data_IF_590908728305
#
_entry.id   IF_590908728305
#
_cell.length_a   1.000
_cell.length_b   1.000
_cell.length_c   1.000
_cell.angle_alpha   90.00
_cell.angle_beta   90.00
_cell.angle_gamma   90.00
#
_symmetry.space_group_name_H-M   'P 1'
#
loop_
_entity.id
_entity.type
_entity.pdbx_description
1 polymer ?
#
# COMPACT_ATOMS: atom_id res chain seq x y z
N UNK A 1 -5.94 24.75 -16.36
CA UNK A 1 -7.32 24.60 -15.98
C UNK A 1 -8.42 22.87 -16.71
N UNK A 2 -7.56 22.85 -17.26
CA UNK A 2 -8.12 20.97 -18.13
C UNK A 2 -7.60 20.00 -17.11
N UNK A 3 -6.23 20.01 -16.02
CA UNK A 3 -6.00 19.37 -14.99
C UNK A 3 -6.74 19.03 -13.93
N UNK A 4 -7.41 20.25 -13.56
CA UNK A 4 -8.05 20.35 -12.38
C UNK A 4 -9.92 20.03 -12.53
N UNK A 5 -10.29 19.91 -14.02
CA UNK A 5 -11.43 19.48 -14.25
C UNK A 5 -11.16 17.81 -14.07
N UNK A 6 -9.88 17.26 -15.02
CA UNK A 6 -10.13 16.44 -14.53
C UNK A 6 -9.86 15.11 -13.00
N UNK A 7 -9.13 15.71 -12.39
CA UNK A 7 -9.08 15.44 -10.91
C UNK A 7 -10.25 15.69 -10.38
N UNK A 8 -11.32 16.56 -10.54
CA UNK A 8 -12.80 16.90 -10.22
C UNK A 8 -13.37 15.84 -10.47
N UNK A 9 -13.77 15.19 -11.47
CA UNK A 9 -14.19 14.60 -12.24
C UNK A 9 -13.63 12.88 -11.60
N UNK A 10 -12.13 12.55 -11.76
CA UNK A 10 -12.00 11.41 -11.18
C UNK A 10 -12.39 11.67 -9.56
N UNK A 11 -12.69 12.54 -8.88
CA UNK A 11 -12.88 12.89 -6.96
C UNK A 11 -14.58 12.49 -7.08
N UNK A 12 -14.96 12.74 -7.83
CA UNK A 12 -16.50 13.16 -8.14
C UNK A 12 -16.72 11.25 -8.66
N UNK A 13 -16.48 10.90 -9.41
CA UNK A 13 -16.35 9.45 -9.89
C UNK A 13 -16.69 8.69 -8.61
N UNK A 14 -14.93 8.91 -8.15
CA UNK A 14 -14.34 7.93 -7.45
C UNK A 14 -15.04 8.01 -5.31
N UNK A 15 -15.91 8.93 -5.48
CA UNK A 15 -16.56 9.34 -4.87
C UNK A 15 -18.10 8.67 -4.78
N UNK A 16 -18.45 8.45 -6.05
CA UNK A 16 -20.07 8.29 -6.56
C UNK A 16 -19.55 6.27 -6.94
N UNK A 17 -18.69 6.40 -7.26
CA UNK A 17 -18.41 4.48 -7.58
C UNK A 17 -17.83 3.78 -6.13
N UNK A 18 -17.14 5.02 -4.93
CA UNK A 18 -16.92 4.33 -4.02
C UNK A 18 -17.53 4.09 -2.79
N UNK A 19 -18.89 4.61 -2.97
CA UNK A 19 -19.84 4.49 -1.68
C UNK A 19 -20.45 3.44 -2.56
N UNK A 20 -21.02 3.25 -3.70
CA UNK A 20 -22.03 1.75 -4.76
C UNK A 20 -20.98 0.91 -4.37
N UNK A 21 -19.67 0.77 -4.18
CA UNK A 21 -18.58 -0.03 -4.15
C UNK A 21 -18.81 -0.57 -3.24
N UNK A 22 -18.77 0.01 -1.90
CA UNK A 22 -18.00 0.04 -0.85
C UNK A 22 -19.53 -0.59 -0.16
N UNK A 23 -20.32 -0.28 -0.13
CA UNK A 23 -21.82 -0.56 0.03
C UNK A 23 -22.36 -1.71 -0.22
N UNK A 24 -22.00 -2.10 -2.12
CA UNK A 24 -22.16 -3.48 -2.20
C UNK A 24 -21.09 -4.37 -1.50
N UNK A 25 -20.11 -4.17 -0.94
CA UNK A 25 -18.84 -5.51 -0.24
C UNK A 25 -19.56 -5.33 0.51
N UNK A 26 -20.34 -4.31 1.05
CA UNK A 26 -20.87 -4.64 2.77
C UNK A 26 -21.80 -5.80 2.16
N UNK A 27 -22.89 -5.77 0.91
CA UNK A 27 -24.18 -6.47 1.32
C UNK A 27 -24.21 -7.77 1.40
N UNK A 28 -24.51 -8.73 2.04
CA UNK A 28 -24.45 -10.00 2.35
C UNK A 28 -25.01 -11.26 1.41
N UNK A 29 -26.16 -10.37 0.55
CA UNK A 29 -26.50 -10.93 -0.64
C UNK A 29 -25.91 -11.81 -1.93
N UNK A 30 -24.88 -11.38 -2.12
CA UNK A 30 -23.81 -12.05 -3.08
C UNK A 30 -23.16 -12.97 -2.47
N UNK A 31 -23.68 -14.68 -3.24
CA UNK A 31 -22.50 -15.66 -2.85
C UNK A 31 -21.72 -15.66 -3.86
N UNK A 32 -20.27 -14.87 -3.24
CA UNK A 32 -19.08 -15.50 -3.80
C UNK A 32 -18.04 -15.69 -2.51
N UNK A 33 -17.15 -16.42 -2.70
CA UNK A 33 -15.93 -16.90 -1.91
C UNK A 33 -15.92 -15.52 -0.71
N UNK A 34 -16.49 -15.40 0.51
CA UNK A 34 -16.81 -14.30 1.19
C UNK A 34 -15.48 -14.81 2.18
N UNK A 35 -14.37 -13.49 2.29
CA UNK A 35 -14.04 -13.82 3.67
C UNK A 35 -14.30 -12.90 4.46
N UNK A 36 -15.52 -12.77 5.10
CA UNK A 36 -16.09 -11.61 5.90
C UNK A 36 -14.97 -12.03 7.08
N UNK A 37 -14.50 -10.61 7.11
CA UNK A 37 -13.62 -10.16 8.15
C UNK A 37 -14.65 -10.24 9.54
N UNK A 38 -14.67 -11.03 10.86
CA UNK A 38 -15.39 -11.09 11.63
C UNK A 38 -15.50 -9.34 12.16
N UNK A 39 -16.64 -8.88 12.65
CA UNK A 39 -16.55 -7.26 13.09
C UNK A 39 -15.48 -6.71 13.91
N UNK A 40 -15.09 -6.12 14.37
CA UNK A 40 -14.36 -5.60 15.17
C UNK A 40 -13.60 -6.02 16.95
N UNK A 41 -13.66 -7.06 17.12
CA UNK A 41 -13.81 -7.40 17.95
C UNK A 41 -12.63 -6.91 19.20
N UNK A 42 -13.03 -5.44 19.83
CA UNK A 42 -11.85 -5.22 20.77
C UNK A 42 -11.65 -6.00 21.84
N UNK A 43 -9.70 -5.79 21.98
CA UNK A 43 -8.87 -6.47 22.66
C UNK A 43 -8.56 -7.85 21.87
N UNK A 44 -8.85 -8.28 20.82
CA UNK A 44 -8.19 -9.07 19.79
C UNK A 44 -6.78 -8.60 19.23
N UNK A 45 -5.25 -8.88 20.01
CA UNK A 45 -4.12 -8.65 19.56
C UNK A 45 -3.54 -8.98 18.13
N UNK A 46 -4.14 -9.41 17.80
CA UNK A 46 -3.96 -10.04 15.95
C UNK A 46 -4.71 -8.83 14.96
N UNK A 47 -5.98 -7.94 15.95
CA UNK A 47 -6.12 -7.14 14.80
C UNK A 47 -5.68 -5.63 15.15
N UNK A 48 -4.77 -5.27 14.29
CA UNK A 48 -3.85 -3.89 14.10
C UNK A 48 -4.45 -2.95 14.14
N UNK A 49 -5.05 -2.01 15.06
CA UNK A 49 -5.58 -1.07 14.61
C UNK A 49 -4.42 0.58 15.50
N UNK A 50 -3.97 1.29 14.02
CA UNK A 50 -2.68 2.40 14.92
C UNK A 50 -4.16 2.78 15.99
N UNK A 51 -3.03 3.89 16.76
CA UNK A 51 -4.24 5.08 18.22
C UNK A 51 -3.59 6.24 17.21
N UNK A 52 -2.84 6.17 16.17
CA UNK A 52 -3.01 7.57 15.21
C UNK A 52 -2.99 7.34 13.88
N UNK A 53 -3.74 7.65 13.21
CA UNK A 53 -3.86 7.88 11.71
C UNK A 53 -2.47 8.34 10.68
N UNK A 54 -2.29 9.41 11.53
CA UNK A 54 -1.39 10.33 10.67
C UNK A 54 0.22 10.25 11.30
N UNK A 55 0.74 9.57 12.47
CA UNK A 55 1.38 8.74 12.44
C UNK A 55 1.87 8.02 11.92
N UNK A 56 1.05 6.56 11.98
CA UNK A 56 1.00 5.34 11.15
C UNK A 56 1.32 5.66 9.80
N UNK A 57 0.23 6.57 8.96
CA UNK A 57 1.03 7.27 7.84
C UNK A 57 2.37 7.83 7.25
N UNK A 58 2.75 8.85 8.23
CA UNK A 58 3.85 9.03 8.55
C UNK A 58 4.84 8.23 8.24
N UNK A 59 5.34 7.23 9.23
CA UNK A 59 5.52 6.16 9.63
C UNK A 59 6.05 5.59 7.74
N UNK A 60 4.69 5.66 7.23
CA UNK A 60 4.90 4.57 6.41
C UNK A 60 5.56 5.27 5.22
N UNK A 61 4.93 6.63 5.07
CA UNK A 61 5.45 7.86 4.16
C UNK A 61 7.69 7.37 4.37
N UNK A 62 8.00 7.57 5.82
CA UNK A 62 9.44 7.67 5.89
C UNK A 62 10.33 6.21 5.29
N UNK A 63 9.04 4.72 5.50
CA UNK A 63 9.78 3.84 4.74
C UNK A 63 9.93 3.64 3.39
N UNK A 64 8.58 4.61 2.44
CA UNK A 64 8.60 5.10 0.73
C UNK A 64 9.89 5.72 0.38
N UNK A 65 10.11 6.79 1.31
CA UNK A 65 11.47 7.58 1.53
C UNK A 65 12.19 6.66 1.06
N UNK A 66 13.02 5.98 2.66
CA UNK A 66 14.13 4.96 2.29
C UNK A 66 14.33 3.81 0.80
N UNK A 67 12.97 3.71 0.91
CA UNK A 67 12.61 2.69 -0.61
C UNK A 67 12.77 3.44 -1.67
N UNK A 68 12.84 4.34 -1.78
CA UNK A 68 13.39 5.49 -3.01
C UNK A 68 14.27 5.26 -3.31
N UNK A 69 15.60 5.25 -2.10
CA UNK A 69 17.19 5.37 -2.36
C UNK A 69 17.58 3.59 -2.29
N UNK A 70 16.74 2.83 -2.43
CA UNK A 70 16.93 1.15 -2.66
C UNK A 70 16.57 1.21 -3.59
N UNK A 71 14.86 1.40 -4.44
CA UNK A 71 14.46 1.35 -5.56
C UNK A 71 15.15 2.09 -6.49
N UNK A 72 16.39 3.54 -6.44
CA UNK A 72 17.25 3.97 -7.50
C UNK A 72 18.21 3.41 -7.69
N UNK A 73 18.61 2.45 -6.40
CA UNK A 73 20.04 1.41 -6.79
C UNK A 73 19.62 0.38 -7.27
N UNK A 74 18.51 -0.37 -6.58
CA UNK A 74 18.39 -1.79 -6.94
C UNK A 74 18.36 -1.47 -8.57
N UNK A 75 17.49 -0.57 -9.23
CA UNK A 75 17.38 -0.35 -10.92
C UNK A 75 18.59 0.02 -11.45
N UNK A 76 19.33 0.70 -10.94
CA UNK A 76 20.85 1.28 -11.50
C UNK A 76 21.55 -0.16 -11.51
N UNK A 77 20.86 -1.13 -10.76
CA UNK A 77 21.59 -2.99 -10.42
C UNK A 77 21.04 -3.96 -11.07
N UNK A 78 20.18 -3.59 -11.64
CA UNK A 78 19.29 -4.52 -12.67
C UNK A 78 19.53 -4.65 -13.86
N UNK A 79 18.92 -5.69 -14.45
CA UNK A 79 19.93 -5.76 -15.82
C UNK A 79 19.07 -5.79 -16.99
N UNK A 80 19.56 -4.82 -18.28
CA UNK A 80 19.12 -3.76 -18.86
C UNK A 80 17.84 -4.70 -19.62
N UNK A 81 18.16 -6.04 -19.52
CA UNK A 81 17.24 -7.09 -20.27
C UNK A 81 15.73 -7.26 -19.52
N UNK A 82 15.93 -6.75 -18.06
CA UNK A 82 14.78 -6.97 -17.46
C UNK A 82 13.61 -5.88 -17.26
N UNK A 83 14.55 -4.13 -17.12
CA UNK A 83 13.68 -2.94 -17.37
C UNK A 83 13.47 -2.16 -18.55
N UNK A 84 14.33 -3.02 -19.56
CA UNK A 84 14.50 -1.86 -21.08
C UNK A 84 15.03 -0.58 -20.91
N UNK A 85 15.86 -0.63 -19.24
CA UNK A 85 16.60 1.13 -19.41
C UNK A 85 17.91 1.03 -20.14
N UNK A 86 18.04 2.13 -20.06
CA UNK A 86 19.66 2.72 -20.71
C UNK A 86 20.66 3.20 -19.30
N UNK A 87 21.14 2.48 -18.82
CA UNK A 87 21.84 2.91 -17.57
C UNK A 87 22.86 4.61 -17.90
N UNK A 88 23.09 5.17 -18.97
CA UNK A 88 23.47 6.40 -19.39
C UNK A 88 22.84 7.26 -19.56
N UNK A 89 21.33 7.24 -19.51
CA UNK A 89 20.62 7.94 -19.17
C UNK A 89 20.16 8.03 -17.60
N UNK A 90 20.48 7.18 -16.93
CA UNK A 90 20.43 7.72 -15.03
C UNK A 90 20.57 8.84 -14.40
N UNK A 91 19.94 9.95 -14.39
CA UNK A 91 20.30 11.33 -13.03
C UNK A 91 19.33 12.08 -13.41
N UNK A 92 19.70 13.34 -12.38
CA UNK A 92 18.82 14.24 -12.42
C UNK A 92 18.60 15.17 -13.64
N UNK A 93 19.76 15.04 -14.67
CA UNK A 93 19.56 15.90 -15.88
C UNK A 93 18.39 15.04 -16.61
N UNK A 94 18.53 13.98 -16.70
CA UNK A 94 17.33 12.97 -17.62
C UNK A 94 15.81 13.23 -16.70
N UNK A 95 16.12 13.11 -15.68
CA UNK A 95 15.32 13.26 -14.75
C UNK A 95 14.34 14.75 -14.55
N UNK A 96 14.92 15.81 -14.90
CA UNK A 96 14.55 17.08 -15.18
C UNK A 96 13.86 17.52 -17.08
N UNK A 97 14.52 16.72 -17.80
CA UNK A 97 14.05 16.19 -19.21
C UNK A 97 12.70 15.47 -19.28
N UNK A 98 13.02 14.74 -18.79
CA UNK A 98 11.99 13.29 -18.86
C UNK A 98 10.89 14.06 -18.42
N UNK A 99 10.57 14.55 -17.03
CA UNK A 99 9.45 15.12 -16.31
C UNK A 99 8.65 16.52 -17.04
N UNK A 100 9.30 17.00 -18.43
CA UNK A 100 9.42 18.37 -18.49
C UNK A 100 8.76 17.67 -20.12
N UNK A 101 8.66 16.73 -20.47
CA UNK A 101 8.22 15.93 -21.65
C UNK A 101 6.97 15.13 -21.20
N UNK A 102 5.58 15.71 -22.16
CA UNK A 102 4.25 14.92 -21.81
C UNK A 102 4.44 13.38 -21.55
N UNK A 103 3.67 12.65 -20.72
CA UNK A 103 3.61 11.15 -20.53
C UNK A 103 3.45 10.21 -21.96
N UNK A 104 4.35 9.17 -22.39
CA UNK A 104 4.33 8.29 -23.10
C UNK A 104 3.99 7.52 -22.78
N UNK A 105 3.50 6.21 -24.00
CA UNK A 105 3.90 4.92 -24.22
C UNK A 105 4.95 4.39 -23.56
N UNK A 106 5.26 3.61 -22.64
CA UNK A 106 7.00 3.15 -22.19
C UNK A 106 6.47 1.83 -22.88
N UNK A 107 7.55 0.70 -23.28
CA UNK A 107 7.91 -0.32 -23.47
C UNK A 107 8.06 -1.71 -22.99
N UNK A 108 7.59 -1.63 -21.65
CA UNK A 108 8.02 -2.49 -20.46
C UNK A 108 7.18 -3.58 -20.64
N UNK A 109 7.61 -4.47 -20.26
CA UNK A 109 7.13 -6.06 -20.18
C UNK A 109 5.92 -5.95 -19.38
N UNK A 110 5.32 -6.84 -19.72
CA UNK A 110 3.74 -7.01 -19.05
C UNK A 110 3.96 -7.34 -17.57
N UNK A 111 4.98 -8.21 -17.18
CA UNK A 111 5.26 -8.49 -15.95
C UNK A 111 5.81 -7.29 -14.94
N UNK A 112 6.07 -6.18 -15.52
CA UNK A 112 6.27 -4.72 -14.81
C UNK A 112 5.05 -4.04 -14.84
N UNK A 113 4.62 -3.38 -15.84
CA UNK A 113 3.51 -2.65 -16.41
C UNK A 113 2.06 -3.33 -15.77
N UNK A 114 2.23 -4.92 -15.53
CA UNK A 114 0.35 -5.76 -15.70
C UNK A 114 0.72 -6.36 -14.35
N UNK A 115 1.79 -6.52 -13.47
CA UNK A 115 1.99 -6.80 -12.29
C UNK A 115 2.31 -6.17 -11.18
N UNK A 116 3.92 -6.28 -11.57
CA UNK A 116 4.72 -5.33 -10.12
C UNK A 116 3.99 -3.57 -9.44
N UNK A 117 3.83 -3.12 -11.33
CA UNK A 117 3.27 -1.91 -10.97
C UNK A 117 1.89 -1.82 -10.04
N UNK A 118 0.88 -2.53 -10.41
CA UNK A 118 -0.50 -2.75 -9.85
C UNK A 118 -0.14 -3.53 -8.17
N UNK A 119 0.73 -4.15 -8.06
CA UNK A 119 1.01 -4.53 -6.49
C UNK A 119 1.72 -3.44 -5.84
N UNK A 120 3.00 -2.84 -6.27
CA UNK A 120 2.87 -1.69 -5.48
C UNK A 120 1.41 -0.38 -5.45
N UNK A 121 0.97 -0.36 -6.08
CA UNK A 121 0.18 0.30 -6.60
C UNK A 121 -1.16 0.15 -5.01
N UNK A 122 -1.55 -1.45 -5.13
CA UNK A 122 -2.03 -2.01 -3.71
C UNK A 122 -1.15 -1.74 -2.34
N UNK A 123 0.30 -1.67 -2.63
CA UNK A 123 0.70 -1.04 -0.95
C UNK A 123 0.74 -0.05 -0.85
N UNK A 124 1.04 1.03 -1.89
CA UNK A 124 0.18 2.49 -1.62
C UNK A 124 -1.03 2.69 -1.26
N UNK A 125 -1.70 1.86 -1.37
CA UNK A 125 -3.48 1.71 -1.22
C UNK A 125 -3.41 1.15 0.38
N UNK A 126 -2.71 0.44 0.87
CA UNK A 126 -2.99 -0.43 2.16
C UNK A 126 -2.16 1.16 3.11
N UNK A 127 -1.40 1.78 2.82
CA UNK A 127 -0.63 2.70 3.91
C UNK A 127 -2.46 3.11 4.98
N UNK A 128 -2.56 4.25 3.99
CA UNK A 128 -3.73 5.12 4.68
C UNK A 128 -4.63 3.91 5.13
N UNK A 129 -4.95 2.88 4.16
CA UNK A 129 -6.46 2.28 4.83
C UNK A 129 -6.23 1.81 6.21
N UNK A 130 -5.00 0.91 6.14
CA UNK A 130 -4.88 0.57 7.27
C UNK A 130 -4.08 1.29 8.42
N UNK A 131 -4.31 2.80 8.49
CA UNK A 131 -4.32 3.93 9.24
C UNK A 131 -5.45 4.08 9.97
N UNK A 132 -6.66 3.71 8.87
CA UNK A 132 -8.29 3.94 9.28
C UNK A 132 -8.58 5.22 8.36
N UNK A 133 -8.22 5.79 7.46
CA UNK A 133 -8.56 6.54 6.07
C UNK A 133 -9.66 5.48 5.58
N UNK A 134 -10.60 6.24 4.84
CA UNK A 134 -11.60 5.89 3.85
C UNK A 134 -11.24 5.05 2.74
N UNK A 135 -12.05 4.06 2.01
CA UNK A 135 -11.21 4.02 0.49
C UNK A 135 -11.11 5.26 -0.57
N UNK A 136 -12.11 6.07 -0.58
CA UNK A 136 -11.59 7.44 -1.81
C UNK A 136 -10.37 7.67 -1.15
N UNK A 137 -9.89 8.32 0.22
CA UNK A 137 -8.98 8.55 0.51
C UNK A 137 -7.85 8.32 -0.41
N UNK A 138 -8.23 6.40 0.44
CA UNK A 138 -7.04 5.19 0.10
C UNK A 138 -6.74 5.41 -1.45
N UNK A 139 -7.97 5.46 -2.47
CA UNK A 139 -7.52 5.46 -3.92
C UNK A 139 -6.90 6.85 -4.06
N UNK A 140 -7.09 7.55 -3.29
CA UNK A 140 -6.12 8.82 -3.84
C UNK A 140 -4.96 8.80 -3.67
N UNK A 141 -4.59 8.83 -2.19
CA UNK A 141 -3.34 8.43 -1.78
C UNK A 141 -2.47 7.29 -3.00
N UNK A 142 -2.88 5.99 -3.14
CA UNK A 142 -2.59 5.26 -4.06
C UNK A 142 -2.06 6.13 -5.43
N UNK A 143 -2.85 6.77 -6.26
CA UNK A 143 -3.02 7.30 -7.12
C UNK A 143 -1.84 8.27 -7.44
N UNK A 144 -1.70 9.56 -6.09
CA UNK A 144 -0.95 10.28 -5.66
C UNK A 144 0.32 9.69 -5.61
N UNK A 145 0.87 8.96 -5.13
CA UNK A 145 1.85 7.68 -4.47
C UNK A 145 2.60 7.02 -6.06
N UNK A 146 1.35 6.67 -6.75
CA UNK A 146 2.08 6.24 -7.91
C UNK A 146 2.47 7.23 -8.96
N UNK A 147 2.09 8.27 -9.21
CA UNK A 147 2.40 9.20 -9.72
C UNK A 147 3.16 9.84 -9.79
N UNK A 148 3.58 10.52 -8.29
CA UNK A 148 4.59 11.16 -8.12
C UNK A 148 5.70 11.00 -7.70
N UNK A 149 5.84 9.51 -6.79
CA UNK A 149 6.72 8.89 -5.92
C UNK A 149 7.61 7.80 -6.84
N UNK A 150 6.33 7.03 -7.72
CA UNK A 150 7.08 6.06 -8.66
C UNK A 150 7.32 6.72 -10.04
N UNK A 151 6.26 7.16 -11.31
CA UNK A 151 6.35 7.36 -12.35
C UNK A 151 7.04 8.88 -12.78
N UNK A 152 7.00 10.23 -11.72
CA UNK A 152 7.53 11.38 -12.13
C UNK A 152 9.11 11.38 -10.74
N UNK A 153 9.06 10.59 -10.29
CA UNK A 153 9.97 10.47 -9.20
C UNK A 153 11.04 9.55 -9.72
N UNK A 154 10.97 8.04 -9.08
CA UNK A 154 12.42 7.14 -9.43
C UNK A 154 12.36 6.73 -10.80
N UNK A 155 11.31 6.69 -11.36
CA UNK A 155 11.29 6.25 -13.05
C UNK A 155 11.70 7.31 -14.07
N UNK A 156 11.10 8.89 -14.10
CA UNK A 156 11.83 9.68 -14.76
C UNK A 156 13.05 10.05 -14.33
N UNK A 157 13.95 9.02 -13.47
CA UNK A 157 15.34 9.07 -14.36
C UNK A 157 15.68 8.66 -14.95
N UNK A 158 15.30 7.91 -16.26
CA UNK A 158 15.76 6.54 -16.79
C UNK A 158 14.90 6.40 -17.67
N UNK A 159 13.41 7.10 -17.92
CA UNK A 159 12.06 7.02 -18.84
C UNK A 159 11.42 8.36 -18.51
N UNK A 160 11.04 8.05 -19.92
CA UNK A 160 9.51 9.58 -19.77
C UNK A 160 8.24 8.81 -18.94
N UNK A 161 7.76 9.48 -18.11
CA UNK A 161 6.64 9.08 -17.35
C UNK A 161 5.69 8.32 -17.80
N UNK A 162 4.92 7.19 -17.93
CA UNK A 162 4.06 6.53 -18.57
C UNK A 162 3.03 7.14 -18.58
N UNK A 163 2.14 7.18 -19.27
CA UNK A 163 0.44 7.79 -19.08
C UNK A 163 -0.15 6.28 -19.11
N UNK A 164 0.37 4.95 -19.53
CA UNK A 164 -0.84 4.22 -19.02
C UNK A 164 -0.38 3.46 -17.85
N UNK A 165 0.46 3.96 -17.03
CA UNK A 165 0.87 3.56 -15.88
C UNK A 165 0.56 4.63 -15.06
N UNK A 166 0.11 5.66 -15.10
CA UNK A 166 -0.47 6.78 -14.50
C UNK A 166 -2.23 6.39 -13.82
N UNK A 167 -2.15 5.31 -15.17
CA UNK A 167 -3.83 4.85 -14.74
C UNK A 167 -4.20 3.57 -13.96
N UNK A 168 -3.25 2.33 -14.81
CA UNK A 168 -3.09 1.18 -14.49
C UNK A 168 -2.79 1.02 -13.32
N UNK A 169 -1.56 1.39 -13.24
CA UNK A 169 -1.13 1.10 -11.76
C UNK A 169 -2.23 1.33 -10.62
N UNK A 170 -2.48 2.86 -10.15
CA UNK A 170 -3.15 3.18 -9.27
C UNK A 170 -5.05 2.56 -9.07
N UNK A 171 -5.51 2.44 -10.79
CA UNK A 171 -6.69 1.55 -10.43
C UNK A 171 -6.69 0.40 -10.35
N UNK A 172 -5.98 -0.33 -10.89
CA UNK A 172 -5.63 -2.03 -10.20
C UNK A 172 -5.12 -1.71 -8.89
N UNK A 173 -4.28 -1.16 -8.60
CA UNK A 173 -3.71 -1.07 -7.46
C UNK A 173 -4.76 -1.18 -5.99
N UNK A 174 -5.63 0.33 -6.58
CA UNK A 174 -6.59 0.27 -5.24
C UNK A 174 -7.44 -0.80 -5.17
N UNK A 175 -8.07 -1.54 -6.11
CA UNK A 175 -9.16 -2.84 -6.55
C UNK A 175 -8.30 -4.01 -5.31
N UNK A 176 -6.92 -4.52 -5.78
CA UNK A 176 -6.14 -5.32 -4.86
C UNK A 176 -5.84 -5.10 -3.64
N UNK A 177 -5.71 -3.51 -3.45
CA UNK A 177 -5.07 -3.16 -2.34
C UNK A 177 -6.17 -2.97 -1.24
N UNK A 178 -7.69 -3.03 -1.66
CA UNK A 178 -8.40 -3.40 -1.20
C UNK A 178 -8.88 -4.84 -0.74
N UNK A 179 -8.81 -6.08 -1.70
CA UNK A 179 -8.96 -7.42 -1.43
C UNK A 179 -7.98 -7.90 -0.58
N UNK A 180 -6.78 -6.98 -0.85
CA UNK A 180 -5.87 -7.29 0.82
C UNK A 180 -5.88 -7.20 1.59
N UNK A 181 -6.92 -5.70 1.98
CA UNK A 181 -7.19 -5.07 3.40
C UNK A 181 -8.17 -5.82 3.88
N UNK A 182 -8.91 -6.35 2.94
CA UNK A 182 -10.25 -7.46 3.77
C UNK A 182 -9.63 -8.99 3.92
N UNK A 183 -8.94 -9.55 3.29
CA UNK A 183 -8.30 -10.63 3.44
C UNK A 183 -7.17 -10.40 4.75
N UNK A 184 -6.37 -9.37 4.92
CA UNK A 184 -5.99 -8.71 6.12
C UNK A 184 -6.64 -9.14 7.46
N UNK A 185 -7.22 -8.41 7.21
CA UNK A 185 -8.31 -8.64 8.15
C UNK A 185 -9.28 -9.74 8.46
N UNK A 186 -9.42 -10.31 7.49
CA UNK A 186 -9.81 -11.90 7.61
C UNK A 186 -8.94 -12.54 8.18
N UNK A 187 -7.62 -12.55 7.80
CA UNK A 187 -6.80 -13.33 8.86
C UNK A 187 -6.09 -13.05 10.22
N UNK A 188 -6.46 -11.57 10.46
CA UNK A 188 -6.23 -11.02 11.42
C UNK A 188 -7.47 -11.58 12.60
N UNK A 189 -8.84 -11.44 12.43
CA UNK A 189 -10.06 -11.87 12.70
C UNK A 189 -9.93 -13.26 13.35
N UNK A 190 -9.43 -13.87 12.51
CA UNK A 190 -9.01 -15.11 12.75
C UNK A 190 -7.89 -15.75 13.26
N UNK A 191 -7.60 -14.83 14.29
CA UNK A 191 -6.42 -15.07 15.37
C UNK A 191 -4.94 -15.51 14.36
N UNK A 192 -5.10 -14.78 13.36
CA UNK A 192 -3.60 -14.89 12.66
C UNK A 192 -3.76 -16.27 11.49
N UNK A 193 -4.88 -17.19 11.18
CA UNK A 193 -4.87 -17.82 10.59
C UNK A 193 -5.33 -17.90 9.34
N UNK A 194 -4.95 -18.68 8.46
CA UNK A 194 -5.77 -18.87 7.19
C UNK A 194 -5.29 -20.29 6.84
N UNK A 195 -6.55 -21.14 6.55
CA UNK A 195 -6.49 -22.34 6.42
C UNK A 195 -6.17 -23.14 7.61
N UNK A 196 -6.17 -22.57 8.90
CA UNK A 196 -5.84 -23.03 10.02
C UNK A 196 -4.20 -23.24 10.49
N UNK A 197 -3.32 -22.28 9.79
CA UNK A 197 -2.34 -21.86 9.63
C UNK A 197 -1.98 -20.84 9.81
N UNK A 198 -1.02 -20.73 10.49
CA UNK A 198 -0.55 -19.43 11.35
C UNK A 198 0.45 -18.77 10.53
N UNK A 199 1.42 -19.73 10.37
CA UNK A 199 2.59 -19.27 9.40
C UNK A 199 1.94 -19.27 8.18
N UNK A 200 0.67 -19.58 7.49
CA UNK A 200 0.68 -19.07 6.12
C UNK A 200 -0.17 -17.74 5.86
N UNK A 201 -1.17 -17.59 7.56
CA UNK A 201 -1.51 -15.96 7.88
C UNK A 201 -0.60 -15.28 7.33
N UNK A 202 0.65 -14.94 8.83
CA UNK A 202 1.61 -13.89 8.30
C UNK A 202 2.19 -14.13 7.18
N UNK A 203 2.59 -14.96 6.40
CA UNK A 203 3.49 -15.16 5.06
C UNK A 203 2.28 -14.16 4.31
N UNK A 204 1.45 -14.65 4.38
CA UNK A 204 0.02 -13.74 3.26
C UNK A 204 0.18 -12.11 3.31
N UNK A 205 -0.02 -12.15 5.03
CA UNK A 205 0.10 -10.50 5.01
C UNK A 205 1.25 -9.79 4.43
N UNK A 206 2.24 -10.19 5.31
CA UNK A 206 3.80 -9.88 4.78
C UNK A 206 3.73 -9.96 3.40
N UNK A 207 3.62 -10.74 2.31
CA UNK A 207 3.22 -10.17 1.38
C UNK A 207 2.77 -9.63 0.52
N UNK A 208 1.74 -9.26 1.17
CA UNK A 208 0.43 -8.20 0.27
C UNK A 208 0.62 -6.97 1.28
N UNK A 209 1.36 -6.81 2.49
CA UNK A 209 1.53 -5.41 3.15
C UNK A 209 3.06 -5.66 3.77
N UNK A 210 3.92 -5.48 2.68
CA UNK A 210 5.43 -5.50 3.34
C UNK A 210 5.90 -4.09 4.49
N UNK A 211 5.07 -3.07 3.83
CA UNK A 211 5.07 -2.23 4.55
C UNK A 211 4.69 -1.92 6.51
N UNK A 212 3.48 -2.21 5.97
CA UNK A 212 2.29 -2.54 7.06
C UNK A 212 2.93 -3.66 7.91
N UNK A 213 3.72 -4.59 7.31
CA UNK A 213 3.99 -5.85 8.36
C UNK A 213 5.13 -5.26 8.57
N UNK A 214 6.18 -4.34 8.50
CA UNK A 214 7.44 -3.70 9.06
C UNK A 214 7.23 -2.71 10.11
N UNK A 215 5.67 -1.82 10.43
CA UNK A 215 5.37 -1.58 10.57
C UNK A 215 4.38 -1.95 12.17
N UNK A 216 3.93 -3.10 11.85
CA UNK A 216 2.89 -3.92 13.30
C UNK A 216 3.73 -4.85 13.37
N UNK A 217 4.07 -5.64 12.88
CA UNK A 217 4.73 -7.03 13.14
C UNK A 217 6.66 -7.04 13.39
N UNK A 218 6.88 -5.97 12.82
CA UNK A 218 8.42 -5.99 13.29
C UNK A 218 8.40 -5.35 14.68
N UNK A 219 7.53 -4.60 14.59
CA UNK A 219 7.39 -3.75 16.27
C UNK A 219 8.41 -1.67 15.44
N UNK A 220 8.73 -1.67 14.24
CA UNK A 220 8.95 -0.46 13.63
C UNK A 220 8.12 0.93 14.83
N UNK A 221 6.62 0.41 14.55
CA UNK A 221 5.41 1.34 14.84
C UNK A 221 5.47 1.68 16.33
N UNK A 222 5.83 0.53 17.55
CA UNK A 222 6.08 0.48 18.33
C UNK A 222 7.18 1.78 19.33
N UNK A 223 7.99 1.12 17.92
CA UNK A 223 9.71 2.11 18.26
C UNK A 223 9.34 3.54 17.91
N UNK A 224 8.95 3.78 16.89
CA UNK A 224 8.42 5.06 16.66
C UNK A 224 7.16 6.11 17.22
N UNK A 225 6.79 5.51 18.09
CA UNK A 225 5.17 5.96 18.91
C UNK A 225 4.11 5.51 18.28
N UNK A 226 3.85 5.05 17.38
CA UNK A 226 2.90 4.40 17.08
C UNK A 226 1.90 2.50 17.49
N UNK A 227 0.94 2.90 18.47
CA UNK A 227 0.79 1.97 19.10
C UNK A 227 -0.74 1.10 18.68
N UNK A 228 -0.39 -0.31 18.67
CA UNK A 228 -1.64 -1.04 18.55
C UNK A 228 -3.31 -0.54 19.41
N UNK A 229 -4.38 -0.07 19.30
CA UNK A 229 -5.27 0.01 20.02
C UNK A 229 -5.94 -1.06 20.71
N UNK A 230 -5.89 -2.18 20.32
CA UNK A 230 -6.47 -3.40 20.59
C UNK A 230 -5.35 -4.70 21.33
N UNK A 231 -3.76 -4.27 21.54
CA UNK A 231 -3.12 -4.48 22.58
C UNK A 231 -3.33 -3.97 23.72
N UNK A 232 -4.00 -4.68 24.40
CA UNK A 232 -3.75 -4.67 26.26
C UNK A 232 -2.23 -3.97 26.96
N UNK A 233 -2.14 -3.24 27.29
CA UNK A 233 -0.54 -2.85 27.25
C UNK A 233 -0.97 -2.76 28.82
N UNK A 234 -0.96 -4.16 29.48
CA UNK A 234 -0.74 -4.69 30.77
C UNK A 234 -0.06 -3.49 31.67
N UNK A 235 -0.63 -3.30 32.62
CA UNK A 235 -0.07 -1.66 33.62
C UNK A 235 0.96 -2.49 34.22
N UNK A 236 1.97 -1.86 34.88
CA UNK A 236 2.85 -1.75 35.53
C UNK A 236 2.23 -2.90 37.16
N UNK A 237 3.06 -4.12 36.60
CA UNK A 237 2.85 -4.79 37.85
C UNK A 237 4.21 -4.25 38.52
N UNK A 238 4.51 -4.28 40.05
CA UNK A 238 5.12 -3.98 41.05
C UNK A 238 6.35 -4.74 40.90
N UNK A 239 6.25 -6.07 40.36
CA UNK A 239 6.85 -7.18 39.94
C UNK A 239 7.31 -8.26 38.91
N UNK A 240 7.46 -7.12 37.71
CA UNK A 240 7.69 -7.95 36.87
C UNK A 240 7.71 -7.58 35.41
N UNK A 241 8.33 -6.85 34.20
CA UNK A 241 8.18 -6.79 33.14
C UNK A 241 7.33 -7.84 32.38
N UNK A 242 6.11 -7.42 31.88
CA UNK A 242 5.74 -8.96 30.79
C UNK A 242 5.82 -8.47 29.43
N UNK A 243 7.17 -9.43 28.80
CA UNK A 243 7.46 -9.10 27.38
C UNK A 243 6.29 -9.96 26.77
N UNK A 244 5.45 -9.48 26.39
CA UNK A 244 4.73 -10.53 25.48
C UNK A 244 4.71 -10.15 24.39
N UNK A 245 5.86 -10.84 23.82
CA UNK A 245 6.19 -11.14 22.44
C UNK A 245 5.13 -12.40 21.81
N UNK A 246 4.65 -12.27 20.83
CA UNK A 246 4.05 -13.29 20.61
C UNK A 246 4.17 -13.61 18.83
N UNK A 247 5.07 -14.58 18.30
CA UNK A 247 5.03 -14.91 17.20
C UNK A 247 3.69 -15.39 16.82
#
# INVERSE_FOLDING_TARGET
MKILKTLLIVCICTNLFGSSLEETLKNPKIKHYNFPAKPDEPGNPYYYVPDSKGKYLGTSAGILGIGLIVGITGLYLMPESVTNWDRERFGLRSWVQDVSIAPAVDNDNFWLNGVAHPYFGAVYYLQPRKAGYSWPESVLFSFMTSAFFWEYGIEAFVEIPSWQDLIYTPAMGSIFGEIFYQLTRYIQSNNGELFGSRILGYTLIALMDPIGFIISDLGLGEFVGVKNKNKIVGGISPLGISFAYRF
#
